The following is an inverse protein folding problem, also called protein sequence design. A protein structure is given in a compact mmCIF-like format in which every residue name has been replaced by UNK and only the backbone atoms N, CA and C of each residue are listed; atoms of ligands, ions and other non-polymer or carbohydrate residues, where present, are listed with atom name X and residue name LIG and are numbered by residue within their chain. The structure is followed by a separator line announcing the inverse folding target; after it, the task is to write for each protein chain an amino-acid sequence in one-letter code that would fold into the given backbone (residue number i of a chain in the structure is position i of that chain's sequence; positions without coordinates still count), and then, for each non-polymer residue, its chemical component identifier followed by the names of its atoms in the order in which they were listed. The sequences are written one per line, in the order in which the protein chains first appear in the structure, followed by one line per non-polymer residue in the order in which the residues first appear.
data_IF_482365600582
#
_entry.id   IF_482365600582
#
_cell.length_a   1.000
_cell.length_b   1.000
_cell.length_c   1.000
_cell.angle_alpha   90.00
_cell.angle_beta   90.00
_cell.angle_gamma   90.00
#
_symmetry.space_group_name_H-M   'P 1'
#
loop_
_entity.id
_entity.type
_entity.pdbx_description
1 polymer ?
#
# COMPACT_ATOMS: atom_id res chain seq x y z
N UNK A 1 12.25 -0.71 -11.13
CA UNK A 1 11.82 -0.91 -9.81
C UNK A 1 12.42 -2.15 -8.95
N UNK A 2 12.34 -3.36 -9.81
CA UNK A 2 13.05 -4.29 -8.80
C UNK A 2 14.78 -3.99 -8.40
N UNK A 3 15.40 -3.24 -9.19
CA UNK A 3 16.74 -2.64 -8.63
C UNK A 3 16.27 -2.40 -6.98
N UNK A 4 15.66 -1.15 -7.42
CA UNK A 4 15.31 -0.60 -6.28
C UNK A 4 14.59 -0.92 -4.86
N UNK A 5 14.02 -2.02 -5.33
CA UNK A 5 13.66 -3.02 -3.76
C UNK A 5 14.44 -4.17 -3.58
N UNK A 6 15.62 -4.19 -4.29
CA UNK A 6 16.81 -4.96 -3.97
C UNK A 6 18.02 -3.83 -3.32
N UNK A 7 17.67 -3.14 -3.09
CA UNK A 7 18.58 -1.96 -2.57
C UNK A 7 19.64 -2.29 -1.41
N UNK A 8 21.02 -2.40 -1.67
CA UNK A 8 21.62 -2.63 -0.20
C UNK A 8 22.32 -1.31 0.27
N UNK A 9 22.70 -1.67 1.72
CA UNK A 9 23.37 -0.42 2.31
C UNK A 9 25.15 -0.72 1.94
N UNK A 10 25.91 0.28 2.34
CA UNK A 10 27.27 0.83 2.66
C UNK A 10 28.21 -0.68 3.02
N UNK A 11 27.14 -2.02 3.71
CA UNK A 11 27.66 -3.34 4.20
C UNK A 11 27.57 -3.94 3.04
N UNK A 12 26.82 -4.09 1.96
CA UNK A 12 26.26 -4.79 1.09
C UNK A 12 25.48 -5.15 1.55
N UNK A 13 24.58 -4.82 2.76
CA UNK A 13 23.15 -5.75 3.69
C UNK A 13 21.80 -5.32 2.37
N UNK A 14 20.95 -5.98 1.83
CA UNK A 14 19.11 -5.66 1.53
C UNK A 14 18.81 -4.77 3.03
N UNK A 15 17.79 -3.80 2.54
CA UNK A 15 17.70 -3.26 3.26
C UNK A 15 15.84 -3.47 3.50
N UNK A 16 15.27 -4.27 2.56
CA UNK A 16 14.20 -4.81 2.69
C UNK A 16 14.20 -6.31 2.84
N UNK A 17 14.90 -6.71 3.00
CA UNK A 17 15.13 -8.48 3.27
C UNK A 17 14.30 -8.70 4.96
N UNK A 18 14.32 -7.92 5.66
CA UNK A 18 13.49 -8.52 7.16
C UNK A 18 14.80 -8.32 7.72
N UNK A 19 14.90 -9.70 8.47
CA UNK A 19 16.35 -10.49 9.26
C UNK A 19 17.22 -10.88 8.80
N UNK A 20 16.95 -11.36 7.03
CA UNK A 20 17.44 -11.99 6.75
C UNK A 20 18.38 -10.80 5.87
N UNK A 21 19.59 -10.35 5.95
CA UNK A 21 20.26 -9.16 5.29
C UNK A 21 21.00 -9.52 4.37
N UNK A 22 21.60 -10.75 3.92
CA UNK A 22 22.26 -11.05 3.23
C UNK A 22 21.05 -11.85 2.00
N UNK A 23 19.99 -12.03 2.58
CA UNK A 23 19.45 -12.65 1.41
C UNK A 23 18.26 -11.55 0.12
N UNK A 24 18.83 -12.09 -0.74
CA UNK A 24 17.99 -10.82 -2.13
C UNK A 24 16.86 -10.89 -1.84
N UNK A 25 15.96 -9.70 -1.34
CA UNK A 25 14.19 -9.72 -1.06
C UNK A 25 13.37 -10.26 -2.25
N UNK A 26 13.49 -9.61 -3.22
CA UNK A 26 12.95 -9.58 -4.61
C UNK A 26 13.63 -10.52 -5.33
N UNK A 27 13.10 -11.70 -5.82
CA UNK A 27 13.65 -12.99 -6.75
C UNK A 27 12.57 -12.85 -8.12
N UNK A 28 13.61 -12.22 -9.52
CA UNK A 28 12.59 -12.13 -10.45
C UNK A 28 12.41 -13.69 -11.21
N UNK A 29 11.58 -14.29 -11.99
CA UNK A 29 11.24 -15.20 -12.76
C UNK A 29 10.69 -15.15 -14.03
N UNK A 30 10.96 -14.67 -15.02
CA UNK A 30 10.33 -14.33 -16.30
C UNK A 30 9.37 -12.81 -16.01
N UNK A 31 8.11 -12.43 -15.80
CA UNK A 31 7.14 -11.66 -15.10
C UNK A 31 6.95 -11.51 -13.48
N UNK A 32 7.29 -12.73 -13.15
CA UNK A 32 6.28 -12.97 -11.82
C UNK A 32 7.78 -12.24 -10.70
N UNK A 33 7.98 -11.99 -9.76
CA UNK A 33 8.01 -11.42 -8.97
C UNK A 33 7.86 -11.89 -7.68
N UNK A 34 8.83 -12.76 -6.83
CA UNK A 34 8.69 -13.10 -5.60
C UNK A 34 9.39 -12.22 -4.30
N UNK A 35 8.61 -12.26 -3.24
CA UNK A 35 9.50 -11.50 -1.82
C UNK A 35 10.05 -13.18 -1.69
N UNK A 36 11.37 -12.70 -1.19
CA UNK A 36 11.84 -13.99 -0.39
C UNK A 36 12.72 -13.43 0.73
N UNK A 37 12.80 -12.27 1.33
CA UNK A 37 12.65 -12.02 2.57
C UNK A 37 11.57 -12.72 3.63
N UNK A 38 12.19 -12.14 4.90
CA UNK A 38 11.15 -12.27 6.03
C UNK A 38 10.61 -10.64 6.12
N UNK A 39 9.51 -11.30 7.00
CA UNK A 39 8.38 -10.10 7.91
C UNK A 39 9.39 -9.23 9.01
N UNK A 40 10.48 -9.72 9.57
CA UNK A 40 10.97 -8.79 10.59
C UNK A 40 11.51 -7.55 10.65
N UNK A 41 11.40 -6.74 11.26
CA UNK A 41 11.68 -5.18 11.35
C UNK A 41 12.65 -5.18 12.18
N UNK A 42 14.31 -4.95 11.89
CA UNK A 42 15.01 -4.47 12.63
C UNK A 42 15.26 -3.30 13.28
N UNK A 43 15.34 -3.77 14.74
CA UNK A 43 15.30 -2.20 15.77
C UNK A 43 16.70 -2.16 16.30
N UNK A 44 17.10 -1.09 16.56
CA UNK A 44 18.61 -0.37 17.04
C UNK A 44 18.06 0.53 18.40
N UNK A 45 18.79 0.14 19.77
CA UNK A 45 18.33 0.79 20.94
C UNK A 45 19.11 1.91 20.73
N UNK A 46 18.07 3.31 20.64
CA UNK A 46 19.18 4.84 20.24
C UNK A 46 18.72 5.47 21.51
N UNK A 47 17.84 4.97 22.57
CA UNK A 47 18.45 4.97 24.50
C UNK A 47 18.20 4.19 25.27
N UNK A 48 18.43 4.40 26.53
CA UNK A 48 18.41 4.05 27.94
C UNK A 48 16.55 2.48 27.37
N UNK A 49 15.87 3.41 27.08
CA UNK A 49 14.52 2.59 27.47
C UNK A 49 13.60 2.48 26.19
N UNK A 50 14.30 3.18 24.61
CA UNK A 50 13.58 3.29 23.27
C UNK A 50 14.00 2.51 22.43
N UNK A 51 13.80 1.83 21.56
CA UNK A 51 14.15 1.27 20.51
C UNK A 51 13.67 1.77 19.32
N UNK A 52 14.23 1.68 17.59
CA UNK A 52 13.78 2.29 16.56
C UNK A 52 14.05 1.61 16.08
N UNK A 53 13.01 1.19 14.98
CA UNK A 53 13.13 0.68 13.51
C UNK A 53 14.00 1.39 12.79
N UNK A 54 15.23 0.47 12.27
CA UNK A 54 16.30 0.82 11.21
C UNK A 54 15.95 -0.02 9.65
N UNK A 55 14.63 -0.47 9.25
CA UNK A 55 14.51 -1.15 8.19
C UNK A 55 12.85 -1.46 8.40
N UNK A 56 12.68 -1.27 7.05
CA UNK A 56 11.21 -2.06 6.74
C UNK A 56 11.38 -3.25 6.04
N UNK A 57 10.38 -4.38 6.23
CA UNK A 57 10.26 -5.48 5.18
C UNK A 57 9.56 -5.25 3.93
N UNK A 58 10.26 -5.78 2.91
CA UNK A 58 10.05 -5.27 1.36
C UNK A 58 8.18 -5.55 1.56
N UNK A 59 7.76 -6.95 1.74
CA UNK A 59 6.66 -7.08 1.51
C UNK A 59 5.42 -5.85 1.93
N UNK A 60 6.13 -5.09 3.25
CA UNK A 60 5.32 -4.00 3.45
C UNK A 60 5.11 -2.75 3.09
N UNK A 61 6.74 -2.65 1.96
CA UNK A 61 6.73 -1.50 1.21
C UNK A 61 6.04 -1.91 -0.02
N UNK A 62 6.18 -3.00 -0.97
CA UNK A 62 5.69 -3.27 -1.80
C UNK A 62 4.89 -4.58 -2.21
N UNK A 63 4.49 -5.04 -1.08
CA UNK A 63 3.04 -6.54 -1.46
C UNK A 63 2.10 -5.63 -1.10
N UNK A 64 1.92 -5.11 0.49
CA UNK A 64 0.89 -4.69 1.28
C UNK A 64 0.18 -3.73 0.79
N UNK A 65 0.27 -3.13 -0.67
CA UNK A 65 -0.93 -2.42 -1.11
C UNK A 65 -2.55 -2.55 -1.09
N UNK A 66 -3.36 -2.05 -0.60
CA UNK A 66 -4.87 -2.21 -1.01
C UNK A 66 -4.76 -1.44 -2.73
N UNK A 67 -5.70 -2.29 -3.26
CA UNK A 67 -5.77 -2.53 -4.71
C UNK A 67 -7.27 -1.86 -4.93
N UNK A 68 -7.69 -1.14 -5.75
CA UNK A 68 -9.06 -0.54 -6.24
C UNK A 68 -8.74 1.35 -5.32
N UNK A 69 -10.12 0.95 -4.68
CA UNK A 69 -9.95 2.24 -4.31
C UNK A 69 -9.71 2.39 -2.50
N UNK A 70 -9.05 0.50 -2.12
CA UNK A 70 -8.62 0.93 -1.07
C UNK A 70 -9.71 0.35 -0.03
N UNK A 71 -10.98 -0.14 -0.59
CA UNK A 71 -12.13 -0.78 0.25
C UNK A 71 -12.41 -1.86 -0.47
N UNK A 72 -12.99 -1.59 -2.13
CA UNK A 72 -13.33 -2.74 -2.82
C UNK A 72 -12.61 -2.07 -4.15
N UNK A 73 -12.54 -3.33 -5.24
CA UNK A 73 -12.21 -3.03 -6.40
C UNK A 73 -13.46 -3.17 -7.43
N UNK A 74 -13.60 -3.02 -8.50
CA UNK A 74 -14.26 -3.02 -9.75
C UNK A 74 -13.25 -3.97 -10.62
N UNK A 75 -14.08 -4.91 -11.37
CA UNK A 75 -13.70 -5.27 -12.52
C UNK A 75 -15.05 -5.81 -13.83
N UNK A 76 -14.53 -5.83 -14.98
CA UNK A 76 -15.26 -6.63 -16.12
C UNK A 76 -14.73 -7.69 -16.42
N UNK A 77 -15.72 -8.25 -16.19
CA UNK A 77 -15.62 -9.83 -17.15
C UNK A 77 -14.69 -9.97 -18.69
N UNK A 78 -13.58 -10.53 -18.31
CA UNK A 78 -12.54 -10.52 -19.93
C UNK A 78 -13.34 -11.12 -21.14
N UNK A 79 -14.94 -11.68 -20.53
CA UNK A 79 -15.34 -12.37 -21.83
C UNK A 79 -16.69 -11.16 -22.52
N UNK A 80 -16.83 -9.65 -21.75
CA UNK A 80 -17.44 -8.73 -21.94
C UNK A 80 -17.36 -8.23 -23.78
N UNK A 81 -18.33 -8.12 -24.37
CA UNK A 81 -18.49 -8.03 -25.86
C UNK A 81 -18.66 -6.45 -26.03
N UNK A 82 -19.65 -6.14 -25.32
CA UNK A 82 -20.13 -4.76 -25.35
C UNK A 82 -18.85 -3.36 -25.12
N UNK A 83 -19.22 -2.54 -24.80
CA UNK A 83 -18.82 -0.79 -24.84
C UNK A 83 -18.76 -0.17 -23.58
N UNK A 84 -18.92 -1.60 -22.53
CA UNK A 84 -19.19 -0.87 -21.29
C UNK A 84 -17.71 -0.49 -20.61
N UNK A 85 -18.08 0.34 -20.06
CA UNK A 85 -16.82 0.62 -18.51
C UNK A 85 -17.36 1.12 -17.48
N UNK A 86 -16.77 0.57 -16.49
CA UNK A 86 -16.91 0.58 -14.87
C UNK A 86 -15.61 1.52 -14.52
N UNK A 87 -16.16 2.40 -13.44
CA UNK A 87 -15.38 2.72 -12.81
C UNK A 87 -14.46 2.27 -11.45
N UNK A 88 -14.57 3.07 -10.81
CA UNK A 88 -13.49 2.52 -9.21
C UNK A 88 -14.13 2.67 -8.26
N UNK A 89 -15.34 3.21 -8.65
CA UNK A 89 -16.45 3.70 -7.42
C UNK A 89 -15.89 4.10 -6.23
N UNK A 90 -17.13 4.73 -5.33
CA UNK A 90 -16.79 5.14 -3.88
C UNK A 90 -16.98 4.69 -2.81
N UNK A 91 -17.61 5.08 -1.39
CA UNK A 91 -17.98 4.03 -0.22
C UNK A 91 -18.76 5.54 -0.18
N UNK A 92 -20.56 5.41 0.08
CA UNK A 92 -21.05 6.70 -0.09
C UNK A 92 -21.44 5.83 2.06
N UNK A 93 -21.68 4.72 2.11
CA UNK A 93 -22.07 4.06 3.59
C UNK A 93 -21.29 3.32 3.94
N UNK A 94 -20.02 3.93 5.09
CA UNK A 94 -19.49 2.20 5.48
C UNK A 94 -20.09 1.32 6.38
N UNK A 95 -21.20 1.97 6.85
CA UNK A 95 -22.00 1.02 7.80
C UNK A 95 -22.93 -0.10 7.31
N UNK A 96 -22.95 0.53 5.71
CA UNK A 96 -23.72 -1.26 5.22
C UNK A 96 -22.71 -1.88 4.47
N UNK A 97 -21.34 -1.82 4.74
CA UNK A 97 -20.51 -2.64 4.52
C UNK A 97 -20.44 -4.46 3.98
N UNK A 98 -20.85 -5.04 3.34
CA UNK A 98 -20.72 -6.68 3.53
C UNK A 98 -19.28 -7.19 3.84
N UNK A 99 -18.89 -6.57 2.80
CA UNK A 99 -17.50 -7.31 2.79
C UNK A 99 -17.55 -8.51 1.65
N UNK A 100 -18.46 -8.67 1.09
CA UNK A 100 -19.61 -9.74 0.21
C UNK A 100 -18.90 -9.03 -1.28
N UNK A 101 -18.89 -9.98 -2.18
CA UNK A 101 -18.63 -10.03 -3.46
C UNK A 101 -19.77 -9.56 -4.23
N UNK A 102 -19.80 -8.88 -5.03
CA UNK A 102 -21.33 -8.53 -5.96
C UNK A 102 -21.21 -8.56 -7.67
N UNK A 103 -21.81 -9.27 -8.53
CA UNK A 103 -22.08 -9.51 -9.83
C UNK A 103 -22.99 -8.49 -10.22
N UNK A 104 -22.83 -7.95 -10.90
CA UNK A 104 -23.84 -6.68 -12.00
C UNK A 104 -23.83 -7.89 -13.21
N UNK A 105 -25.04 -8.10 -13.74
CA UNK A 105 -25.15 -9.03 -14.77
C UNK A 105 -26.10 -8.15 -15.57
N UNK A 106 -25.80 -8.17 -16.89
CA UNK A 106 -26.59 -7.33 -18.15
C UNK A 106 -27.49 -8.18 -19.13
N UNK A 107 -28.49 -7.71 -19.16
CA UNK A 107 -29.28 -8.25 -20.42
C UNK A 107 -30.05 -7.53 -21.23
N UNK A 108 -30.13 -7.58 -22.29
CA UNK A 108 -30.58 -6.94 -23.57
C UNK A 108 -31.65 -7.87 -24.13
N UNK A 109 -32.93 -7.18 -24.10
CA UNK A 109 -34.05 -7.84 -24.78
C UNK A 109 -34.72 -6.64 -25.40
N UNK A 110 -35.87 -7.14 -26.38
CA UNK A 110 -36.02 -6.28 -27.30
C UNK A 110 -35.40 -4.45 -27.65
N UNK A 111 -34.00 -4.28 -27.06
CA UNK A 111 -33.09 -2.99 -27.45
C UNK A 111 -33.86 -2.38 -26.65
N UNK A 112 -33.90 -2.96 -24.93
CA UNK A 112 -34.15 -2.56 -23.67
C UNK A 112 -32.84 -3.55 -22.96
N UNK A 113 -31.79 -2.44 -22.23
CA UNK A 113 -30.78 -2.94 -21.70
C UNK A 113 -31.10 -2.70 -19.94
N UNK A 114 -31.47 -4.29 -19.02
CA UNK A 114 -31.35 -4.33 -17.98
C UNK A 114 -30.01 -5.06 -17.45
N UNK A 115 -30.17 -4.41 -15.78
CA UNK A 115 -28.71 -5.32 -15.20
C UNK A 115 -29.78 -5.42 -13.85
N UNK A 116 -29.26 -6.78 -13.23
CA UNK A 116 -29.11 -7.37 -12.09
C UNK A 116 -27.91 -7.51 -11.65
N UNK A 117 -27.89 -7.03 -9.86
CA UNK A 117 -26.99 -7.29 -8.91
C UNK A 117 -27.02 -8.66 -7.89
N UNK A 118 -26.41 -9.60 -8.40
CA UNK A 118 -26.20 -10.67 -7.22
C UNK A 118 -25.09 -10.61 -6.35
N UNK A 119 -25.40 -11.09 -5.06
CA UNK A 119 -24.43 -11.31 -4.26
C UNK A 119 -23.67 -12.84 -4.40
N UNK A 120 -22.63 -12.57 -4.55
CA UNK A 120 -22.25 -14.10 -5.37
C UNK A 120 -21.90 -15.01 -3.98
N UNK A 121 -20.95 -14.21 -3.21
CA UNK A 121 -20.62 -14.80 -1.56
C UNK A 121 -21.96 -15.17 -1.04
N UNK A 122 -23.07 -14.86 -0.66
CA UNK A 122 -24.41 -15.52 -0.40
C UNK A 122 -25.21 -15.78 -1.37
N UNK A 123 -24.91 -15.93 -2.50
CA UNK A 123 -25.80 -16.29 -3.88
C UNK A 123 -27.46 -15.82 -4.10
N UNK A 124 -27.08 -14.49 -3.30
CA UNK A 124 -28.36 -14.09 -3.43
C UNK A 124 -29.11 -12.97 -3.87
N UNK A 125 -30.11 -12.39 -4.31
CA UNK A 125 -30.27 -11.63 -5.33
C UNK A 125 -30.98 -10.16 -4.73
N UNK A 126 -29.33 -9.27 -4.91
CA UNK A 126 -29.40 -7.67 -4.07
C UNK A 126 -30.70 -7.05 -4.94
N UNK A 127 -30.80 -6.71 -6.20
CA UNK A 127 -31.87 -6.09 -6.90
C UNK A 127 -31.51 -6.89 -8.45
N UNK A 128 -32.92 -6.96 -8.85
CA UNK A 128 -33.69 -7.55 -10.31
C UNK A 128 -33.76 -6.53 -11.38
N UNK A 129 -33.62 -6.63 -11.88
CA UNK A 129 -34.63 -5.97 -13.84
C UNK A 129 -34.18 -4.49 -13.51
N UNK A 130 -33.49 -3.89 -13.15
CA UNK A 130 -33.11 -2.31 -13.16
C UNK A 130 -32.45 -1.95 -14.60
N UNK A 131 -33.40 -1.02 -15.12
CA UNK A 131 -33.14 -0.28 -16.88
C UNK A 131 -31.94 0.41 -16.71
N UNK A 132 -31.28 0.04 -17.25
CA UNK A 132 -29.56 0.90 -17.83
C UNK A 132 -30.28 2.12 -18.71
N UNK A 133 -29.23 2.57 -18.73
CA UNK A 133 -28.98 4.28 -19.32
C UNK A 133 -27.94 4.01 -18.95
N UNK A 134 -27.06 5.10 -20.23
CA UNK A 134 -25.71 4.91 -20.25
C UNK A 134 -25.04 6.30 -19.18
N UNK A 135 -24.15 5.84 -18.53
CA UNK A 135 -23.81 6.46 -17.73
C UNK A 135 -24.58 6.40 -16.03
N UNK A 136 -24.80 5.02 -16.08
CA UNK A 136 -25.82 4.68 -14.92
C UNK A 136 -25.11 4.63 -13.58
N UNK A 137 -25.48 4.96 -12.41
CA UNK A 137 -25.52 4.93 -10.89
C UNK A 137 -25.96 3.83 -10.93
N UNK A 138 -24.97 2.80 -9.98
CA UNK A 138 -25.01 1.55 -9.14
C UNK A 138 -24.86 2.09 -7.80
N UNK A 139 -25.85 1.87 -6.80
CA UNK A 139 -25.73 1.56 -5.39
C UNK A 139 -25.78 0.06 -4.83
N UNK A 140 -24.76 -0.10 -4.14
CA UNK A 140 -24.75 -1.58 -3.52
C UNK A 140 -24.31 -1.57 -1.99
N UNK A 141 -24.55 -2.33 -1.13
CA UNK A 141 -24.02 -2.51 -0.13
C UNK A 141 -23.09 -1.18 0.68
N UNK A 142 -23.81 -0.12 0.55
CA UNK A 142 -22.57 1.21 0.98
C UNK A 142 -21.50 1.52 0.38
N UNK A 143 -21.60 0.93 -1.38
CA UNK A 143 -20.93 1.43 -2.47
C UNK A 143 -21.84 1.77 -3.89
N UNK A 144 -21.21 3.06 -4.23
CA UNK A 144 -21.55 3.75 -5.53
C UNK A 144 -20.18 3.40 -6.46
N UNK A 145 -20.72 2.92 -7.78
CA UNK A 145 -19.82 3.04 -9.06
C UNK A 145 -20.70 3.46 -10.06
N UNK A 146 -20.31 3.75 -11.12
CA UNK A 146 -20.79 3.94 -12.69
C UNK A 146 -20.78 2.86 -13.43
N UNK A 147 -21.11 2.70 -14.34
CA UNK A 147 -20.97 1.78 -15.64
C UNK A 147 -21.53 2.78 -16.60
N UNK A 148 -20.29 3.31 -17.57
CA UNK A 148 -20.75 4.13 -19.27
C UNK A 148 -20.35 2.71 -20.35
N UNK A 149 -21.28 3.35 -21.50
CA UNK A 149 -21.46 3.18 -22.47
C UNK A 149 -22.26 2.29 -22.87
N UNK A 150 -22.82 0.89 -23.56
CA UNK A 150 -23.96 0.28 -24.08
C UNK A 150 -23.08 -1.34 -23.45
N UNK A 151 -22.73 -1.78 -22.23
CA UNK A 151 -23.07 -3.42 -22.38
C UNK A 151 -23.83 -4.21 -22.94
N UNK A 152 -22.97 -5.19 -23.22
CA UNK A 152 -24.15 -6.57 -24.19
C UNK A 152 -24.57 -7.40 -23.42
N UNK A 153 -25.73 -8.17 -24.15
CA UNK A 153 -26.28 -9.14 -23.36
C UNK A 153 -25.36 -10.20 -22.81
N UNK A 154 -25.23 -10.59 -21.41
CA UNK A 154 -24.63 -11.62 -20.92
C UNK A 154 -22.89 -10.54 -20.70
N UNK A 155 -23.02 -9.15 -20.46
CA UNK A 155 -21.66 -8.48 -20.13
C UNK A 155 -21.64 -8.84 -18.51
N UNK A 156 -20.85 -9.02 -17.82
CA UNK A 156 -20.46 -8.90 -16.29
C UNK A 156 -19.36 -7.66 -15.97
N UNK A 157 -19.71 -7.53 -15.15
CA UNK A 157 -19.04 -6.76 -13.77
C UNK A 157 -18.95 -7.04 -12.48
N UNK A 158 -17.92 -6.60 -11.91
CA UNK A 158 -18.18 -7.67 -10.74
C UNK A 158 -17.59 -6.65 -9.51
N UNK A 159 -17.64 -6.59 -8.48
CA UNK A 159 -17.56 -5.38 -7.03
C UNK A 159 -16.93 -6.46 -5.80
N UNK A 160 -15.95 -6.74 -5.70
CA UNK A 160 -14.92 -7.30 -4.56
C UNK A 160 -14.20 -6.65 -3.68
N UNK A 161 -14.31 -6.78 -2.29
CA UNK A 161 -13.28 -6.25 -1.59
C UNK A 161 -12.14 -6.23 -1.60
N UNK A 162 -11.13 -5.16 -1.51
CA UNK A 162 -10.15 -4.44 -1.78
C UNK A 162 -9.52 -5.97 -1.48
N UNK A 163 -7.93 -6.07 -1.69
CA UNK A 163 -7.15 -7.06 -1.68
C UNK A 163 -5.52 -6.41 -1.78
N UNK A 164 -4.29 -7.43 -0.65
CA UNK A 164 -3.42 -6.53 -0.48
C UNK A 164 -2.31 -7.31 -2.01
N UNK A 165 -2.05 -6.42 -3.22
CA UNK A 165 -1.31 -6.41 -4.12
C UNK A 165 -0.50 -6.01 -4.54
N UNK A 166 0.79 -6.47 -4.70
CA UNK A 166 2.34 -6.63 -5.25
C UNK A 166 2.51 -4.77 -5.80
N UNK A 167 3.25 -4.66 -5.68
CA UNK A 167 3.40 -3.27 -6.87
C UNK A 167 3.70 -3.70 -8.10
N UNK A 168 4.56 -4.71 -8.10
CA UNK A 168 4.63 -5.53 -9.50
C UNK A 168 3.74 -6.17 -10.40
N UNK A 169 2.89 -7.14 -9.51
CA UNK A 169 1.91 -7.54 -9.73
C UNK A 169 1.33 -6.33 -11.01
N UNK A 170 0.65 -5.33 -10.50
CA UNK A 170 0.30 -4.02 -11.21
C UNK A 170 1.09 -3.88 -12.43
N UNK A 171 1.89 -3.56 -12.35
CA UNK A 171 3.03 -3.56 -13.58
C UNK A 171 2.97 -4.56 -14.42
N UNK A 172 3.08 -5.67 -13.95
CA UNK A 172 2.67 -6.88 -14.71
C UNK A 172 1.68 -6.40 -15.43
N UNK A 173 0.53 -6.75 -15.00
CA UNK A 173 -0.91 -6.66 -15.46
C UNK A 173 -0.58 -5.64 -16.50
N UNK A 174 -0.42 -4.54 -16.63
CA UNK A 174 -0.24 -3.43 -17.36
C UNK A 174 0.74 -3.89 -18.99
N UNK A 175 1.88 -4.54 -18.65
CA UNK A 175 2.11 -4.95 -19.64
C UNK A 175 1.62 -6.11 -20.44
N UNK A 176 1.04 -6.76 -19.59
CA UNK A 176 0.26 -8.08 -20.09
C UNK A 176 -0.90 -7.18 -21.20
N UNK A 177 -2.02 -6.42 -20.46
CA UNK A 177 -2.67 -6.03 -21.59
C UNK A 177 -2.37 -5.22 -22.49
N UNK A 178 -1.32 -4.52 -22.78
CA UNK A 178 -0.42 -3.63 -23.80
C UNK A 178 0.07 -4.74 -24.93
N UNK A 179 0.58 -5.91 -24.38
CA UNK A 179 0.82 -7.25 -25.22
C UNK A 179 -0.44 -7.87 -25.68
N UNK A 180 -0.94 -7.96 -25.24
CA UNK A 180 -2.11 -8.78 -25.72
C UNK A 180 -3.00 -8.22 -27.08
N UNK A 181 -2.75 -9.07 -27.81
CA UNK A 181 -2.94 -8.74 -29.69
C UNK A 181 -4.78 -8.44 -29.00
N UNK A 182 -5.31 -6.49 -29.66
CA UNK A 182 -6.61 -6.56 -29.15
C UNK A 182 -7.56 -6.32 -30.28
N UNK A 183 -7.04 -6.43 -31.91
CA UNK A 183 -7.24 -6.32 -33.11
C UNK A 183 -8.26 -7.44 -33.11
N UNK A 184 -9.48 -6.93 -33.60
CA UNK A 184 -10.64 -8.18 -34.30
C UNK A 184 -11.51 -8.63 -33.19
N UNK A 185 -11.21 -8.74 -32.03
CA UNK A 185 -12.05 -8.77 -31.34
C UNK A 185 -13.05 -7.96 -30.79
N UNK A 186 -14.30 -8.62 -30.43
CA UNK A 186 -15.83 -7.55 -29.89
C UNK A 186 -15.00 -7.09 -28.17
N UNK A 187 -15.30 -5.66 -28.45
CA UNK A 187 -15.21 -5.68 -26.83
C UNK A 187 -13.19 -5.05 -26.55
N UNK A 188 -12.71 -6.08 -27.19
CA UNK A 188 -11.14 -5.95 -26.72
C UNK A 188 -10.25 -4.23 -26.37
N UNK A 189 -10.93 -3.46 -27.38
CA UNK A 189 -10.56 -1.59 -26.67
C UNK A 189 -11.38 -1.40 -25.42
N UNK A 190 -12.32 -2.05 -25.06
CA UNK A 190 -12.86 -1.57 -24.15
C UNK A 190 -12.45 -1.94 -22.62
N UNK A 191 -12.27 -3.26 -22.76
CA UNK A 191 -11.52 -4.55 -22.05
C UNK A 191 -9.89 -4.20 -21.53
N UNK A 192 -9.11 -3.22 -22.57
CA UNK A 192 -8.03 -2.42 -22.50
C UNK A 192 -8.18 -1.18 -21.24
N UNK A 193 -9.08 -0.94 -21.75
CA UNK A 193 -9.69 0.79 -21.14
C UNK A 193 -10.09 0.07 -20.24
N UNK A 194 -10.70 -0.96 -19.65
CA UNK A 194 -11.37 -1.18 -17.44
C UNK A 194 -10.16 -1.44 -17.27
N UNK A 195 -9.07 -2.82 -17.76
CA UNK A 195 -7.97 -3.01 -16.99
C UNK A 195 -6.97 -1.37 -16.40
N UNK A 196 -6.75 -1.06 -18.09
CA UNK A 196 -5.86 0.77 -17.91
C UNK A 196 -6.60 1.71 -16.85
N UNK A 197 -7.85 1.63 -16.38
CA UNK A 197 -8.58 2.29 -15.89
C UNK A 197 -8.27 1.45 -14.31
N UNK A 198 -8.48 0.37 -13.96
CA UNK A 198 -8.84 -0.43 -12.65
C UNK A 198 -6.45 -0.40 -11.97
N UNK A 199 -5.49 -0.92 -13.19
CA UNK A 199 -4.37 -0.64 -12.86
C UNK A 199 -3.86 0.60 -12.81
N UNK A 200 -4.31 1.71 -13.27
CA UNK A 200 -4.10 3.40 -12.83
C UNK A 200 -4.10 3.47 -11.85
N UNK A 201 -5.40 3.30 -10.72
CA UNK A 201 -5.77 3.55 -9.51
C UNK A 201 -5.32 2.12 -8.85
N UNK A 202 -5.16 1.70 -9.11
CA UNK A 202 -3.73 0.41 -8.13
C UNK A 202 -1.97 1.43 -8.17
N UNK A 203 -1.67 2.06 -9.32
CA UNK A 203 -0.79 2.50 -8.93
C UNK A 203 -0.82 3.81 -7.99
N UNK A 204 -2.01 4.57 -8.40
CA UNK A 204 -2.21 5.51 -7.24
C UNK A 204 -2.10 5.04 -5.86
N UNK A 205 -2.63 3.79 -5.22
CA UNK A 205 -3.03 2.98 -4.15
C UNK A 205 -1.49 2.91 -4.07
N UNK A 206 -0.81 2.40 -4.64
CA UNK A 206 0.89 2.15 -4.44
C UNK A 206 1.81 3.28 -4.46
N UNK A 207 1.77 4.48 -5.07
CA UNK A 207 2.25 5.82 -4.84
C UNK A 207 1.75 6.16 -3.35
N UNK A 208 0.58 6.89 -3.20
CA UNK A 208 0.35 6.93 -1.83
C UNK A 208 0.75 6.08 -0.63
N UNK A 209 0.87 4.38 -0.71
CA UNK A 209 1.84 4.09 0.45
C UNK A 209 2.85 4.02 0.61
N UNK A 210 4.05 4.26 -0.95
CA UNK A 210 5.37 5.02 -0.80
C UNK A 210 5.43 6.02 0.19
N UNK A 211 4.76 6.98 -0.10
CA UNK A 211 4.59 8.18 0.02
C UNK A 211 4.63 7.92 1.70
N UNK A 212 3.48 7.59 2.21
CA UNK A 212 3.21 7.01 3.88
C UNK A 212 4.46 6.36 4.58
N UNK A 213 5.41 5.27 3.58
CA UNK A 213 6.14 4.76 4.27
C UNK A 213 7.54 5.99 4.30
N UNK A 214 7.43 6.43 3.39
CA UNK A 214 8.66 7.39 2.85
C UNK A 214 8.59 8.76 4.44
N UNK A 215 6.88 8.73 4.49
CA UNK A 215 6.59 10.13 5.55
C UNK A 215 7.14 9.36 7.11
N UNK A 216 6.83 7.88 7.12
CA UNK A 216 7.07 6.97 8.58
C UNK A 216 8.71 7.22 8.67
N UNK A 217 9.70 6.94 7.90
CA UNK A 217 10.71 7.18 7.83
C UNK A 217 11.40 8.37 8.07
N UNK A 218 10.82 9.21 7.65
CA UNK A 218 10.99 11.37 7.64
C UNK A 218 11.27 11.31 9.48
N UNK A 219 9.68 10.75 10.15
CA UNK A 219 9.12 10.70 11.16
C UNK A 219 10.62 10.38 11.84
N UNK A 220 10.86 9.03 11.79
CA UNK A 220 11.96 8.49 12.40
C UNK A 220 13.99 9.45 12.09
N UNK A 221 13.96 9.50 11.21
CA UNK A 221 14.57 10.83 10.93
C UNK A 221 14.78 11.91 11.83
N UNK A 222 13.62 12.61 12.17
CA UNK A 222 13.73 13.26 13.29
C UNK A 222 13.67 12.79 14.51
N UNK A 223 12.82 11.92 14.79
CA UNK A 223 13.31 11.02 15.99
C UNK A 223 14.96 10.86 16.13
N UNK A 224 15.36 10.32 15.69
CA UNK A 224 17.03 10.20 15.99
C UNK A 224 17.61 11.70 15.96
N UNK A 225 17.18 12.58 15.60
CA UNK A 225 18.16 13.99 15.90
C UNK A 225 17.50 14.60 17.30
N UNK A 226 16.44 14.68 17.26
CA UNK A 226 16.05 14.67 18.82
C UNK A 226 16.73 14.25 19.65
N UNK A 227 17.24 12.57 19.26
CA UNK A 227 17.54 11.85 20.42
C UNK A 227 19.36 12.59 20.76
N UNK A 228 19.46 12.69 19.63
CA UNK A 228 21.44 12.86 19.87
C UNK A 228 21.53 14.40 20.07
N UNK A 229 20.46 15.17 19.91
CA UNK A 229 20.26 16.32 20.40
C UNK A 229 20.28 16.57 22.19
N UNK A 230 19.53 15.93 22.35
CA UNK A 230 19.36 15.51 23.96
C UNK A 230 20.57 14.76 24.78
N UNK A 231 20.85 13.83 24.02
CA UNK A 231 22.20 12.95 24.02
C UNK A 231 23.41 13.92 24.36
N UNK A 232 23.77 15.16 23.08
CA UNK A 232 25.00 16.28 23.44
C UNK A 232 24.14 17.21 24.79
N UNK A 233 22.92 17.43 24.80
CA UNK A 233 22.82 18.32 26.18
C UNK A 233 23.31 17.75 27.39
N UNK A 234 22.95 16.04 27.50
CA UNK A 234 23.16 15.71 28.74
C UNK A 234 24.53 15.26 28.90
N UNK A 235 25.32 14.84 27.90
CA UNK A 235 26.91 14.67 28.03
C UNK A 235 27.41 15.95 28.30
N UNK A 236 26.75 17.40 28.04
CA UNK A 236 27.71 18.23 28.55
C UNK A 236 26.95 19.04 30.06
N UNK A 237 25.77 18.59 30.47
CA UNK A 237 25.61 18.19 31.83
C UNK A 237 26.68 17.87 32.35
N UNK A 238 26.67 16.89 31.85
CA UNK A 238 27.34 15.51 32.67
C UNK A 238 28.88 15.98 33.08
N UNK A 239 30.03 16.58 32.14
CA UNK A 239 30.75 17.25 31.98
C UNK A 239 31.03 18.50 33.24
N UNK A 240 29.81 19.15 33.26
CA UNK A 240 29.66 20.67 34.40
C UNK A 240 29.57 19.99 35.38
N UNK A 241 29.12 19.16 35.55
CA UNK A 241 29.25 18.13 36.89
C UNK A 241 30.13 17.73 37.43
N UNK A 242 30.64 16.95 36.61
CA UNK A 242 32.17 16.79 36.69
C UNK A 242 33.13 17.61 36.90
N UNK A 243 33.44 18.42 36.39
CA UNK A 243 34.32 19.68 36.59
C UNK A 243 34.07 20.44 37.87
N UNK A 244 32.50 20.68 38.25
CA UNK A 244 32.24 21.01 39.63
C UNK A 244 32.73 19.95 40.59
N UNK A 245 32.53 18.77 40.46
CA UNK A 245 32.63 17.61 42.13
C UNK A 245 34.15 17.73 41.71
N UNK A 246 35.14 18.10 40.83
CA UNK A 246 36.34 18.13 40.83
C UNK A 246 36.77 19.39 41.48
N UNK A 247 36.40 20.58 41.19
CA UNK A 247 36.74 21.76 41.68
C UNK A 247 36.61 21.91 43.05
N UNK A 248 35.48 21.03 43.84
CA UNK A 248 35.27 21.11 45.21
C UNK A 248 36.24 20.17 45.88
N UNK A 249 36.97 18.96 45.32
CA UNK A 249 37.72 18.39 45.67
C UNK A 249 38.71 18.78 45.53
N UNK A 250 39.47 19.54 44.98
CA UNK A 250 40.59 20.56 44.87
C UNK A 250 40.40 21.91 46.11
N UNK A 251 39.44 22.53 46.30
CA UNK A 251 38.89 23.44 47.37
C UNK A 251 39.44 22.58 48.92
N UNK A 252 38.79 21.65 48.82
CA UNK A 252 38.91 20.94 50.07
C UNK A 252 40.44 20.53 50.41
N UNK A 253 40.87 20.40 49.57
CA UNK A 253 42.08 19.67 49.09
C UNK A 253 43.06 20.91 50.04
N UNK A 254 43.11 22.27 48.85
CA UNK A 254 43.97 22.68 49.44
C UNK A 254 43.86 23.87 50.81
N UNK A 255 42.38 23.37 51.52
CA UNK A 255 41.74 24.10 52.57
C UNK A 255 42.23 22.66 54.04
N UNK A 256 42.33 21.37 53.69
CA UNK A 256 43.02 21.05 54.79
C UNK A 256 44.42 20.72 55.07
N UNK A 257 44.81 21.28 53.30
CA UNK A 257 46.56 21.58 53.45
C UNK A 257 46.89 22.80 54.31
N UNK A 258 46.19 23.40 53.92
CA UNK A 258 45.98 24.83 55.34
C UNK A 258 46.03 25.02 56.44
N UNK A 259 44.90 23.89 56.90
CA UNK A 259 45.14 23.63 58.29
C UNK A 259 46.10 22.81 59.13
N UNK A 260 46.92 21.99 58.09
CA UNK A 260 47.84 21.23 58.16
C UNK A 260 49.48 22.07 58.71
N UNK A 261 49.18 23.10 57.83
CA UNK A 261 50.35 24.20 58.22
C UNK A 261 50.37 25.49 59.37
N UNK A 262 49.48 24.97 59.91
CA UNK A 262 49.08 26.09 61.20
C UNK A 262 49.51 25.28 62.69
#
# INVERSE_FOLDING_TARGET
LVTLANSTDDKGQFLFSGYQDNTKPFVQSGMDIQYAGDQGQRLTQVSSSRQLAISDAGADVFERIKNGNGVFKTAADPLNTGTGIIDVGSVIDPTSLTGDQDEINFTVTNGATTFDVVNTTTGTSVSAGNAYTNNHTISVDGMQLSIKGEPANGDKFTVSPSNNQSIFETVSKIVTALETPSSGQPGAATRLTNILGATLKDIESGLEHVLAKQTAIGARLQEIDTLDSVGSDQDIQFQQSLAELQGVDFAKAISDLQRQQL
#
